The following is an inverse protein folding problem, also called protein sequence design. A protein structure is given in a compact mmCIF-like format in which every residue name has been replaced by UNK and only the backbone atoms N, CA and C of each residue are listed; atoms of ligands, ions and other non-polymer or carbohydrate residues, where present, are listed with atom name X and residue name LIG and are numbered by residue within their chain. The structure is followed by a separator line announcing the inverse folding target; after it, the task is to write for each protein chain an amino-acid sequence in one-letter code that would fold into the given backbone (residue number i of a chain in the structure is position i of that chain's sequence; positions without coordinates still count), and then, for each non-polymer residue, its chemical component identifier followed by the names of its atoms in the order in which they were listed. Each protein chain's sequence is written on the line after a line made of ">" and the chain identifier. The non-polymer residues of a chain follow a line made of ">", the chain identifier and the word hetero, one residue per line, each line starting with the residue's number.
data_IF_975327726113
#
_entry.id   IF_975327726113
#
_cell.length_a   1.000
_cell.length_b   1.000
_cell.length_c   1.000
_cell.angle_alpha   90.00
_cell.angle_beta   90.00
_cell.angle_gamma   90.00
#
_symmetry.space_group_name_H-M   'P 1'
#
loop_
_entity.id
_entity.type
_entity.pdbx_description
1 polymer ?
#
# COMPACT_ATOMS: atom_id res chain seq x y z
N UNK A 1 14.22 13.82 -0.87
CA UNK A 1 14.08 13.14 0.11
C UNK A 1 13.48 11.71 -0.48
N UNK A 2 12.10 12.49 -0.03
CA UNK A 2 10.95 11.83 -0.48
C UNK A 2 10.85 11.19 -2.02
N UNK A 3 11.34 11.95 -2.72
CA UNK A 3 11.74 11.80 -4.29
C UNK A 3 12.71 10.68 -4.67
N UNK A 4 13.78 10.19 -4.00
CA UNK A 4 14.35 9.39 -4.08
C UNK A 4 14.25 7.90 -4.00
N UNK A 5 13.04 8.15 -2.55
CA UNK A 5 12.04 6.97 -2.35
C UNK A 5 11.10 6.26 -3.18
N UNK A 6 10.23 7.61 -3.98
CA UNK A 6 9.51 7.27 -4.74
C UNK A 6 10.15 7.15 -6.55
N UNK A 7 11.39 7.27 -6.25
CA UNK A 7 12.28 6.81 -7.63
C UNK A 7 12.24 5.45 -7.50
N UNK A 8 12.73 4.95 -6.21
CA UNK A 8 13.00 3.24 -5.87
C UNK A 8 11.92 2.90 -5.85
N UNK A 9 10.57 2.99 -5.61
CA UNK A 9 9.69 2.55 -5.36
C UNK A 9 9.13 2.28 -6.59
N UNK A 10 8.97 3.01 -8.05
CA UNK A 10 8.65 3.19 -8.89
C UNK A 10 9.99 2.27 -10.30
N UNK A 11 10.55 2.37 -9.72
CA UNK A 11 11.30 1.13 -10.44
C UNK A 11 11.29 -0.19 -9.80
N UNK A 12 11.66 -0.15 -8.40
CA UNK A 12 10.85 -1.75 -8.05
C UNK A 12 9.41 -2.66 -8.50
N UNK A 13 8.85 -1.51 -8.97
CA UNK A 13 7.27 -1.76 -9.04
C UNK A 13 7.00 -1.99 -10.59
N UNK A 14 7.61 -1.37 -11.50
CA UNK A 14 7.76 -1.58 -12.76
C UNK A 14 7.05 -2.56 -13.32
N UNK A 15 6.28 -2.92 -14.55
CA UNK A 15 5.73 -3.62 -15.40
C UNK A 15 5.25 -4.82 -14.08
N UNK A 16 4.76 -4.55 -13.16
CA UNK A 16 3.54 -5.49 -12.38
C UNK A 16 2.56 -5.24 -12.36
N UNK A 17 1.65 -6.46 -13.32
CA UNK A 17 0.19 -6.74 -13.82
C UNK A 17 -0.45 -6.39 -13.18
N UNK A 18 -1.68 -5.73 -14.35
CA UNK A 18 -2.95 -5.67 -12.97
C UNK A 18 -3.66 -7.05 -12.06
N UNK A 19 -3.81 -6.59 -11.32
CA UNK A 19 -5.05 -7.82 -11.16
C UNK A 19 -5.94 -8.42 -11.79
N UNK A 20 -6.24 -9.68 -11.52
CA UNK A 20 -7.37 -10.34 -12.41
C UNK A 20 -8.62 -10.39 -12.16
N UNK A 21 -8.38 -10.49 -10.56
CA UNK A 21 -9.30 -10.76 -9.46
C UNK A 21 -9.95 -9.73 -9.02
N UNK A 22 -9.22 -9.31 -7.48
CA UNK A 22 -9.44 -8.42 -6.88
C UNK A 22 -9.43 -7.39 -7.25
N UNK A 23 -9.88 -6.07 -7.80
CA UNK A 23 -9.22 -4.73 -7.68
C UNK A 23 -10.21 -3.91 -7.43
N UNK A 24 -8.81 -2.64 -6.97
CA UNK A 24 -9.37 -1.81 -5.96
C UNK A 24 -10.75 -1.54 -5.72
N UNK A 25 -11.50 -1.05 -7.02
CA UNK A 25 -12.57 -0.75 -6.23
C UNK A 25 -13.78 -1.65 -5.68
N UNK A 26 -13.30 -2.79 -5.90
CA UNK A 26 -13.65 -4.69 -5.41
C UNK A 26 -13.62 -4.52 -4.09
N UNK A 27 -11.75 -4.79 -3.81
CA UNK A 27 -11.85 -4.19 -2.60
C UNK A 27 -12.27 -3.98 -1.44
N UNK A 28 -12.37 -2.23 -2.27
CA UNK A 28 -13.32 -0.97 -1.28
C UNK A 28 -14.74 -1.88 -1.07
N UNK A 29 -15.52 -2.14 -2.13
CA UNK A 29 -16.61 -2.92 -1.60
C UNK A 29 -16.88 -3.72 -0.22
N UNK A 30 -15.49 -4.68 -0.71
CA UNK A 30 -15.56 -5.32 0.21
C UNK A 30 -15.65 -5.37 2.09
N UNK A 31 -14.58 -3.98 1.83
CA UNK A 31 -15.01 -3.39 3.58
C UNK A 31 -16.31 -3.02 3.38
N UNK A 32 -16.96 -2.87 2.73
CA UNK A 32 -18.06 -1.98 2.46
C UNK A 32 -19.53 -3.45 2.47
N UNK A 33 -19.04 -4.27 3.26
CA UNK A 33 -19.40 -5.84 2.80
C UNK A 33 -20.60 -6.62 1.51
N UNK A 34 -19.75 -5.53 0.37
CA UNK A 34 -20.74 -6.09 -1.07
C UNK A 34 -19.83 -6.59 -1.87
N UNK A 35 -20.37 -7.99 -1.70
CA UNK A 35 -19.30 -9.31 -2.15
C UNK A 35 -20.23 -9.92 -3.18
N UNK A 36 -21.64 -8.85 -3.67
CA UNK A 36 -22.56 -9.64 -4.67
C UNK A 36 -22.39 -9.23 -6.36
N UNK A 37 -21.44 -7.73 -6.22
CA UNK A 37 -21.63 -6.47 -7.50
C UNK A 37 -20.08 -6.35 -7.77
N UNK A 38 -19.06 -7.39 -7.48
CA UNK A 38 -17.49 -7.25 -8.17
C UNK A 38 -17.48 -6.60 -9.74
N UNK A 39 -18.36 -7.52 -10.43
CA UNK A 39 -18.55 -6.71 -11.54
C UNK A 39 -18.68 -5.14 -11.75
N UNK A 40 -19.90 -4.62 -11.15
CA UNK A 40 -19.74 -3.36 -11.52
C UNK A 40 -19.04 -2.29 -11.02
N UNK A 41 -18.60 -2.68 -9.63
CA UNK A 41 -17.21 -1.95 -8.93
C UNK A 41 -15.86 -2.18 -9.60
N UNK A 42 -15.47 -3.36 -10.46
CA UNK A 42 -14.74 -3.09 -11.50
C UNK A 42 -14.80 -2.86 -12.89
N UNK A 43 -16.00 -1.74 -13.42
CA UNK A 43 -15.70 -1.07 -14.06
C UNK A 43 -15.13 0.56 -13.82
N UNK A 44 -15.23 0.62 -12.87
CA UNK A 44 -15.05 1.90 -12.24
C UNK A 44 -13.34 1.87 -11.90
N UNK A 45 -12.73 0.59 -12.06
CA UNK A 45 -11.07 0.09 -11.94
C UNK A 45 -10.57 0.87 -13.28
N UNK A 46 -9.36 1.94 -13.09
CA UNK A 46 -8.36 2.41 -14.08
C UNK A 46 -7.53 1.30 -14.51
N UNK A 47 -7.55 1.10 -16.23
CA UNK A 47 -6.47 -0.12 -17.09
C UNK A 47 -5.44 0.45 -17.43
N UNK A 48 -4.54 0.13 -17.08
CA UNK A 48 -2.75 0.46 -17.32
C UNK A 48 -2.03 0.26 -16.41
N UNK A 49 -1.01 0.74 -16.36
CA UNK A 49 0.30 0.80 -15.50
C UNK A 49 0.04 1.36 -13.94
N UNK A 50 0.13 0.96 -13.05
CA UNK A 50 -0.11 1.85 -11.95
C UNK A 50 0.14 2.86 -11.25
N UNK A 51 1.47 3.04 -12.35
CA UNK A 51 2.03 4.30 -12.13
C UNK A 51 0.64 5.91 -12.34
N UNK A 52 -0.09 5.19 -13.12
CA UNK A 52 -0.92 6.21 -13.78
C UNK A 52 -2.56 6.12 -13.35
N UNK A 53 -2.89 5.01 -12.03
CA UNK A 53 -3.98 5.30 -11.46
C UNK A 53 -4.38 6.45 -11.00
N UNK A 54 -5.65 7.20 -10.89
CA UNK A 54 -6.08 8.16 -9.97
C UNK A 54 -6.03 8.59 -9.04
N UNK A 55 -5.46 9.83 -8.70
CA UNK A 55 -5.59 10.30 -7.37
C UNK A 55 -6.65 9.92 -6.80
N UNK A 56 -7.97 10.60 -7.26
CA UNK A 56 -9.22 9.98 -6.85
C UNK A 56 -9.44 8.80 -6.44
N UNK A 57 -9.38 7.90 -7.36
CA UNK A 57 -9.52 6.42 -7.06
C UNK A 57 -8.43 5.73 -5.79
N UNK A 58 -7.51 6.28 -5.59
CA UNK A 58 -6.35 6.10 -4.11
C UNK A 58 -7.60 6.84 -3.15
N UNK A 59 -7.96 8.03 -3.45
CA UNK A 59 -8.50 8.87 -2.01
C UNK A 59 -9.90 8.36 -1.57
N UNK A 60 -10.61 8.33 -3.00
CA UNK A 60 -11.97 6.99 -2.65
C UNK A 60 -12.12 5.36 -2.19
N UNK A 61 -10.43 5.19 -2.16
CA UNK A 61 -10.32 3.37 -1.74
C UNK A 61 -9.48 3.39 -0.57
N UNK A 62 -9.89 4.05 0.11
CA UNK A 62 -8.39 3.79 1.21
C UNK A 62 -8.39 2.92 2.13
N UNK A 63 -9.77 2.10 2.33
CA UNK A 63 -9.30 0.45 3.08
C UNK A 63 -9.16 -0.62 1.92
N UNK A 64 -9.33 -0.52 0.99
CA UNK A 64 -9.00 -1.42 -0.03
C UNK A 64 -7.40 -2.25 -0.05
N UNK A 65 -6.98 -1.89 0.53
CA UNK A 65 -5.55 -2.37 0.71
C UNK A 65 -5.58 -3.87 1.74
N UNK A 66 -6.23 -3.79 2.70
CA UNK A 66 -6.70 -5.09 3.32
C UNK A 66 -7.58 -6.18 2.99
N UNK A 67 -8.31 -5.59 1.74
CA UNK A 67 -9.01 -7.12 1.01
C UNK A 67 -8.28 -7.30 -0.31
N UNK A 68 -7.24 -6.92 -0.81
CA UNK A 68 -6.70 -7.25 -2.11
C UNK A 68 -6.13 -8.74 -1.97
N UNK A 69 -6.11 -9.20 -2.77
CA UNK A 69 -5.34 -10.41 -2.80
C UNK A 69 -3.91 -10.37 -3.18
N UNK A 70 -2.89 -11.48 -3.04
CA UNK A 70 -1.58 -11.15 -3.35
C UNK A 70 -1.30 -10.34 -4.66
N UNK A 71 -1.83 -10.37 -5.79
CA UNK A 71 -1.83 -10.20 -6.97
C UNK A 71 -1.99 -8.41 -6.99
N UNK A 72 -3.20 -8.09 -6.42
CA UNK A 72 -3.97 -6.99 -5.85
C UNK A 72 -2.62 -5.76 -5.10
N UNK A 73 -2.65 -6.60 -4.40
CA UNK A 73 -1.81 -5.68 -3.07
C UNK A 73 -0.54 -5.63 -4.06
N UNK A 74 0.14 -6.12 -4.58
CA UNK A 74 1.26 -6.25 -5.29
C UNK A 74 1.46 -4.70 -6.35
N UNK A 75 0.23 -4.81 -6.70
CA UNK A 75 -0.11 -3.96 -7.73
C UNK A 75 -0.80 -2.51 -7.22
N UNK A 76 -1.48 -2.50 -6.35
CA UNK A 76 -1.62 -1.05 -5.57
C UNK A 76 -0.79 -0.85 -4.52
N UNK A 77 -0.08 -1.06 -3.84
CA UNK A 77 0.25 -0.85 -2.82
C UNK A 77 1.68 0.04 -3.17
N UNK A 78 2.30 -0.07 -4.58
CA UNK A 78 3.31 1.17 -4.81
C UNK A 78 2.52 2.30 -5.46
N UNK A 79 1.21 2.18 -5.62
CA UNK A 79 0.48 3.15 -6.27
C UNK A 79 -0.12 4.76 -5.18
N UNK A 80 -0.60 3.70 -3.74
CA UNK A 80 -1.20 4.34 -2.20
C UNK A 80 0.52 5.09 -1.68
N UNK A 81 1.40 3.98 -1.78
CA UNK A 81 3.23 5.03 -1.09
C UNK A 81 3.30 5.89 -1.93
N UNK A 82 3.57 5.97 -3.21
CA UNK A 82 3.70 6.81 -3.87
C UNK A 82 2.57 8.15 -3.76
N UNK A 83 1.71 7.91 -3.66
CA UNK A 83 0.79 8.99 -3.63
C UNK A 83 1.03 9.49 -2.13
N UNK A 84 0.93 8.59 -1.17
CA UNK A 84 1.21 9.12 0.41
C UNK A 84 2.20 9.82 0.88
N UNK A 85 3.90 9.75 0.07
CA UNK A 85 5.11 10.49 -0.10
C UNK A 85 4.59 11.60 -0.78
N UNK A 86 3.79 11.94 -1.77
CA UNK A 86 3.46 13.47 -2.44
C UNK A 86 2.39 14.13 -1.55
N UNK A 87 1.58 13.51 -0.59
CA UNK A 87 0.47 14.68 -0.07
C UNK A 87 0.30 14.06 1.15
N UNK A 88 0.87 13.36 2.28
CA UNK A 88 1.13 13.33 3.58
C UNK A 88 1.24 14.45 4.73
N UNK A 89 1.81 15.37 3.89
CA UNK A 89 1.41 16.70 4.75
C UNK A 89 0.49 17.94 4.56
N UNK A 90 -0.35 16.92 3.82
CA UNK A 90 -1.87 17.35 3.51
C UNK A 90 -2.67 17.30 3.78
N UNK A 91 -3.16 17.26 5.23
CA UNK A 91 -4.52 16.54 5.97
C UNK A 91 -5.61 16.66 5.21
N UNK A 92 -5.75 17.65 4.52
CA UNK A 92 -6.91 17.71 3.88
C UNK A 92 -7.20 16.31 3.23
N UNK A 93 -6.46 15.69 2.46
CA UNK A 93 -5.98 14.67 1.27
C UNK A 93 -5.65 13.36 2.18
N UNK A 94 -4.40 13.40 3.10
CA UNK A 94 -4.44 12.19 3.61
C UNK A 94 -5.38 12.28 4.96
N UNK A 95 -5.90 11.29 5.72
CA UNK A 95 -6.90 11.39 6.15
C UNK A 95 -6.64 9.81 7.07
N UNK A 96 -5.89 8.97 6.16
CA UNK A 96 -5.54 8.02 7.16
C UNK A 96 -4.09 7.58 7.10
N UNK A 97 -3.18 6.97 7.63
CA UNK A 97 -2.05 5.99 7.18
C UNK A 97 -2.30 4.62 6.78
N UNK A 98 -3.33 5.00 5.82
CA UNK A 98 -3.41 3.08 5.20
C UNK A 98 -2.59 2.63 4.39
N UNK A 99 -1.72 3.24 3.78
CA UNK A 99 -0.20 2.83 2.97
C UNK A 99 0.82 2.41 4.46
N UNK A 100 0.96 2.98 5.30
CA UNK A 100 1.92 2.36 6.53
C UNK A 100 1.19 1.15 7.28
N UNK A 101 -0.28 1.67 7.32
CA UNK A 101 -0.53 0.32 8.43
C UNK A 101 -0.31 -0.89 7.21
N UNK A 102 -0.85 -0.58 6.02
CA UNK A 102 -1.15 -1.95 5.31
C UNK A 102 0.69 -2.56 5.12
N UNK A 103 1.77 -2.03 5.73
CA UNK A 103 3.34 -2.28 5.63
C UNK A 103 3.19 -3.38 7.12
N UNK A 104 1.91 -3.55 8.26
CA UNK A 104 2.21 -4.58 9.40
C UNK A 104 2.37 -5.43 9.26
N UNK A 105 3.49 -6.24 9.38
CA UNK A 105 3.62 -7.44 9.10
C UNK A 105 3.52 -8.49 10.45
N UNK A 106 3.41 -7.51 11.79
CA UNK A 106 3.15 -8.26 13.02
C UNK A 106 2.10 -7.11 13.93
N UNK A 107 0.83 -8.29 13.75
CA UNK A 107 -0.12 -8.32 14.34
C UNK A 107 -0.32 -8.87 16.15
N UNK A 108 0.52 -9.40 16.31
CA UNK A 108 0.37 -10.40 17.68
C UNK A 108 -0.43 -11.73 17.50
N UNK A 109 -1.30 -11.64 16.43
CA UNK A 109 -2.25 -12.23 15.74
C UNK A 109 -1.99 -13.38 14.84
N UNK A 110 -1.85 -14.60 14.74
CA UNK A 110 -1.08 -15.61 14.28
C UNK A 110 -2.07 -15.50 13.01
N UNK A 111 -3.59 -15.34 13.11
CA UNK A 111 -4.10 -15.54 11.90
C UNK A 111 -4.12 -14.45 11.07
N UNK A 112 -3.86 -12.80 11.22
CA UNK A 112 -3.20 -11.98 10.85
C UNK A 112 -1.86 -11.80 10.16
N UNK A 113 -0.94 -12.48 10.62
CA UNK A 113 0.60 -12.78 10.28
C UNK A 113 0.54 -13.82 8.91
N UNK A 114 -0.48 -15.20 9.06
CA UNK A 114 -0.30 -15.80 7.88
C UNK A 114 -1.29 -15.34 6.86
N UNK A 115 -2.02 -14.13 6.71
CA UNK A 115 -2.76 -13.15 6.12
C UNK A 115 -1.56 -12.00 5.04
N UNK A 116 -0.61 -11.65 6.11
CA UNK A 116 0.33 -10.60 5.87
C UNK A 116 1.35 -11.13 5.10
N UNK A 117 1.88 -12.44 5.72
CA UNK A 117 2.60 -13.48 4.62
C UNK A 117 1.94 -13.64 3.53
N UNK A 118 1.03 -14.15 3.05
CA UNK A 118 0.20 -14.48 2.05
C UNK A 118 0.88 -12.85 1.11
N UNK A 119 -0.20 -11.73 1.59
CA UNK A 119 0.05 -11.01 0.72
C UNK A 119 1.26 -10.24 0.06
N UNK A 120 2.53 -10.31 0.91
CA UNK A 120 3.71 -10.41 0.54
C UNK A 120 4.50 -11.34 -0.28
N UNK A 121 3.42 -12.58 -0.82
CA UNK A 121 4.12 -13.76 -1.47
C UNK A 121 5.19 -13.50 -2.30
N UNK A 122 4.54 -12.71 -3.42
CA UNK A 122 4.53 -12.13 -4.32
C UNK A 122 5.74 -11.37 -5.19
N UNK A 123 6.52 -10.47 -3.55
CA UNK A 123 6.97 -9.48 -3.48
C UNK A 123 8.92 -9.88 -4.28
N UNK A 124 9.08 -9.00 -5.06
CA UNK A 124 10.79 -9.72 -5.14
C UNK A 124 11.72 -8.68 -3.83
N UNK A 125 12.84 -9.24 -3.70
CA UNK A 125 13.87 -8.52 -2.96
C UNK A 125 13.61 -7.39 -3.01
N UNK A 126 13.71 -6.48 -4.23
CA UNK A 126 13.58 -5.04 -4.68
C UNK A 126 12.18 -4.39 -4.06
N UNK A 127 11.67 -4.93 -4.04
CA UNK A 127 9.94 -4.40 -3.61
C UNK A 127 9.88 -4.68 -2.45
N UNK A 128 10.69 -5.55 -1.87
CA UNK A 128 10.48 -5.83 -0.35
C UNK A 128 11.52 -4.30 0.00
N UNK A 129 12.47 -4.06 0.05
CA UNK A 129 13.51 -2.88 -0.31
C UNK A 129 12.93 -1.86 -0.46
N UNK A 130 12.03 -1.40 -1.59
CA UNK A 130 11.52 -0.53 -1.40
C UNK A 130 10.57 0.05 -0.31
N UNK A 131 9.34 -0.88 -0.10
CA UNK A 131 9.18 -0.94 0.89
C UNK A 131 9.83 -0.69 2.87
N UNK A 132 10.18 -0.99 2.17
CA UNK A 132 11.29 -0.39 3.91
C UNK A 132 12.24 0.79 3.86
N UNK A 133 12.47 1.10 2.46
CA UNK A 133 12.59 2.86 2.50
C UNK A 133 11.87 3.39 2.71
N UNK A 134 10.24 3.48 2.20
CA UNK A 134 9.09 3.96 3.20
C UNK A 134 9.00 3.94 3.98
N UNK A 135 8.60 2.87 5.08
CA UNK A 135 8.74 2.87 6.17
C UNK A 135 9.91 3.53 6.72
N UNK A 136 11.12 3.86 6.33
CA UNK A 136 11.97 4.28 7.10
C UNK A 136 11.95 5.70 6.87
N UNK A 137 11.41 6.09 5.81
CA UNK A 137 11.22 7.44 5.88
C UNK A 137 10.35 8.22 6.45
N UNK A 138 9.48 7.42 6.77
CA UNK A 138 8.14 8.03 7.83
C UNK A 138 8.57 7.89 8.76
N UNK A 139 9.79 6.71 9.27
CA UNK A 139 10.15 6.90 10.81
C UNK A 139 11.18 7.56 11.16
N UNK A 140 11.83 8.08 9.96
CA UNK A 140 12.84 9.47 10.07
C UNK A 140 11.70 10.93 10.38
N UNK A 141 10.42 11.25 9.83
CA UNK A 141 10.11 12.04 9.81
C UNK A 141 9.94 12.81 10.74
N UNK A 142 9.50 13.75 11.32
CA UNK A 142 9.67 14.81 12.71
C UNK A 142 8.42 15.78 12.14
N UNK A 143 7.47 15.62 11.38
CA UNK A 143 6.78 16.97 11.16
C UNK A 143 5.36 16.60 11.81
N UNK A 144 5.35 15.14 12.43
CA UNK A 144 3.67 14.71 13.46
C UNK A 144 2.45 15.11 12.23
N UNK A 145 3.19 14.77 10.86
CA UNK A 145 2.28 14.32 10.05
C UNK A 145 1.48 13.12 9.55
N UNK A 146 2.35 12.07 10.32
CA UNK A 146 2.38 10.52 9.49
C UNK A 146 2.12 10.48 11.53
N UNK A 147 1.68 8.69 11.59
CA UNK A 147 2.32 7.78 12.88
C UNK A 147 3.59 7.34 12.79
N UNK A 148 3.93 8.18 13.42
CA UNK A 148 5.82 8.14 13.07
C UNK A 148 6.21 7.11 14.06
N UNK A 149 5.42 6.95 15.17
CA UNK A 149 5.54 6.21 16.46
C UNK A 149 5.46 4.58 15.87
N UNK A 150 4.29 4.43 14.76
CA UNK A 150 4.24 3.25 14.48
C UNK A 150 5.08 2.82 13.19
N UNK A 151 5.76 3.64 12.47
CA UNK A 151 6.37 3.65 11.58
C UNK A 151 7.81 3.24 12.23
N UNK A 152 8.36 3.90 13.06
CA UNK A 152 9.73 3.37 14.01
C UNK A 152 9.43 2.22 14.22
N UNK A 153 8.50 1.55 14.93
CA UNK A 153 7.96 0.36 15.60
C UNK A 153 8.52 -1.03 14.42
N UNK A 154 7.62 -0.45 13.39
CA UNK A 154 7.63 -1.67 12.48
C UNK A 154 8.70 -1.68 11.20
N UNK A 155 9.81 -0.44 11.42
CA UNK A 155 10.78 -0.57 11.41
C UNK A 155 12.01 -0.86 11.73
N UNK A 156 11.93 -1.18 13.22
CA UNK A 156 13.00 -1.95 14.06
C UNK A 156 12.53 -3.36 13.91
N UNK A 157 10.99 -3.77 14.37
CA UNK A 157 10.74 -5.11 14.28
C UNK A 157 10.72 -6.04 12.93
N UNK A 158 10.65 -5.69 11.94
CA UNK A 158 10.67 -6.24 10.70
C UNK A 158 11.28 -5.62 9.49
N UNK A 159 11.26 -4.21 9.08
CA UNK A 159 11.54 -3.28 7.55
C UNK A 159 12.97 -3.28 7.52
N UNK A 160 13.65 -2.99 8.84
CA UNK A 160 15.24 -2.65 8.94
C UNK A 160 16.55 -3.29 8.05
N UNK A 161 15.91 -4.92 7.87
CA UNK A 161 16.60 -5.84 7.21
C UNK A 161 16.92 -5.91 5.42
N UNK A 162 16.21 -5.15 5.21
CA UNK A 162 15.94 -5.06 3.53
C UNK A 162 16.53 -3.36 3.48
N UNK A 163 17.41 -3.35 4.19
CA UNK A 163 18.00 -1.84 3.76
C UNK A 163 19.50 -2.28 3.85
#
# INVERSE_FOLDING_TARGET
>A
MSDEVIQSIQAAFHGVPQPAKITLHVAEAHDNYDYGHDADHRKKDYRGPWQEIPDEHIENCQCALSYLDPEGFRFYLPAFMVWYLKNYKNSRKVKLDNALYALDTYSGEPRLEGHKKEQFSLFSPEQLAACAAFVAFLADDRSGMTDEDFAERIYFNFWHKYL
#
